data_IF_871671954203
#
_entry.id   IF_871671954203
#
_cell.length_a   1.000
_cell.length_b   1.000
_cell.length_c   1.000
_cell.angle_alpha   90.00
_cell.angle_beta   90.00
_cell.angle_gamma   90.00
#
_symmetry.space_group_name_H-M   'P 1'
#
loop_
_entity.id
_entity.type
_entity.pdbx_description
1 polymer ?
#
# COMPACT_ATOMS: atom_id res chain seq x y z
N UNK A 1 14.36 -14.29 -5.23
CA UNK A 1 15.36 -14.67 -6.10
C UNK A 1 14.63 -15.11 -7.35
N UNK A 2 14.10 -15.85 -7.13
CA UNK A 2 13.14 -16.36 -8.74
C UNK A 2 14.07 -17.67 -9.29
N UNK A 3 15.55 -18.08 -8.63
CA UNK A 3 16.22 -19.13 -9.40
C UNK A 3 15.78 -20.14 -8.85
N UNK A 4 16.31 -21.31 -9.18
CA UNK A 4 15.69 -22.44 -9.39
C UNK A 4 16.56 -23.27 -7.98
N UNK A 5 17.88 -22.85 -7.46
CA UNK A 5 18.82 -22.87 -6.49
C UNK A 5 19.45 -22.22 -6.05
N UNK A 6 20.12 -21.56 -4.99
CA UNK A 6 21.25 -21.17 -4.20
C UNK A 6 21.84 -21.56 -3.13
N UNK A 7 23.52 -21.72 -3.17
CA UNK A 7 24.18 -21.86 -2.90
C UNK A 7 24.37 -21.54 -1.63
N UNK A 8 25.14 -22.20 -0.63
CA UNK A 8 25.28 -21.62 0.99
C UNK A 8 26.64 -20.29 0.69
N UNK A 9 27.53 -20.21 -0.02
CA UNK A 9 28.26 -19.12 0.13
C UNK A 9 28.10 -17.68 -1.05
N UNK A 10 26.39 -18.55 -2.04
CA UNK A 10 25.71 -17.31 -3.08
C UNK A 10 25.99 -16.49 -2.82
N UNK A 11 26.25 -14.89 -3.14
CA UNK A 11 25.98 -13.78 -2.46
C UNK A 11 24.52 -13.08 -3.26
N UNK A 12 23.60 -12.72 -2.23
CA UNK A 12 22.39 -12.21 -2.64
C UNK A 12 22.45 -11.34 -3.41
N UNK A 13 22.89 -10.34 -2.82
CA UNK A 13 23.38 -9.01 -4.31
C UNK A 13 24.08 -9.44 -5.53
N UNK A 14 24.55 -9.78 -5.67
CA UNK A 14 25.52 -10.76 -7.03
C UNK A 14 24.17 -11.56 -7.67
N UNK A 15 23.74 -12.42 -6.98
CA UNK A 15 22.11 -13.34 -7.53
C UNK A 15 20.81 -12.00 -7.69
N UNK A 16 20.64 -11.07 -8.04
CA UNK A 16 19.74 -9.71 -8.37
C UNK A 16 18.96 -9.79 -7.18
N UNK A 17 19.59 -9.56 -5.98
CA UNK A 17 18.38 -9.50 -4.68
C UNK A 17 18.90 -7.67 -4.61
N UNK A 18 17.89 -6.87 -4.19
CA UNK A 18 17.73 -5.84 -3.65
C UNK A 18 17.33 -5.67 -2.77
N UNK A 19 16.65 -4.35 -2.25
CA UNK A 19 16.40 -3.94 -0.53
C UNK A 19 15.01 -4.44 -0.51
N UNK A 20 14.28 -4.27 -1.57
CA UNK A 20 12.77 -5.18 -1.27
C UNK A 20 12.91 -6.38 -1.02
N UNK A 21 13.30 -6.92 -2.20
CA UNK A 21 13.86 -8.63 -1.98
C UNK A 21 14.63 -8.82 -0.50
N UNK A 22 15.43 -8.35 -0.05
CA UNK A 22 16.08 -8.24 0.92
C UNK A 22 15.33 -8.16 2.49
N UNK A 23 14.61 -7.41 2.41
CA UNK A 23 13.35 -6.98 3.59
C UNK A 23 12.45 -8.65 3.42
N UNK A 24 12.26 -8.78 2.21
CA UNK A 24 11.17 -9.89 2.16
C UNK A 24 11.98 -11.70 2.64
N UNK A 25 13.34 -11.24 2.39
CA UNK A 25 14.47 -12.48 2.95
C UNK A 25 14.20 -12.33 4.49
N UNK A 26 14.30 -10.89 4.84
CA UNK A 26 14.76 -11.01 6.34
C UNK A 26 13.51 -11.77 7.13
N UNK A 27 12.01 -11.17 6.48
CA UNK A 27 10.89 -11.43 6.98
C UNK A 27 10.80 -12.97 7.01
N UNK A 28 11.26 -13.59 5.88
CA UNK A 28 11.15 -14.76 5.90
C UNK A 28 11.78 -15.68 6.85
N UNK A 29 13.52 -15.10 7.26
CA UNK A 29 14.17 -15.85 8.00
C UNK A 29 13.12 -15.86 9.60
N UNK A 30 12.71 -14.52 9.77
CA UNK A 30 12.50 -14.64 11.02
C UNK A 30 11.16 -15.30 10.82
N UNK A 31 10.13 -15.73 10.35
CA UNK A 31 8.90 -16.87 10.54
C UNK A 31 9.28 -18.14 10.27
N UNK A 32 10.40 -18.49 9.99
CA UNK A 32 10.85 -20.21 9.31
C UNK A 32 11.83 -20.14 10.86
N UNK A 33 12.40 -19.39 11.06
CA UNK A 33 13.95 -19.73 12.34
C UNK A 33 13.26 -18.96 13.58
N UNK A 34 12.65 -18.47 13.93
CA UNK A 34 12.57 -17.01 15.24
C UNK A 34 14.00 -16.18 15.10
N UNK A 35 14.24 -16.23 13.86
CA UNK A 35 15.73 -15.13 13.87
C UNK A 35 15.38 -13.87 13.70
N UNK A 36 16.05 -12.96 14.24
CA UNK A 36 16.42 -11.34 13.44
C UNK A 36 17.41 -11.39 13.03
N UNK A 37 17.16 -10.62 11.36
CA UNK A 37 18.84 -10.61 10.83
C UNK A 37 18.50 -8.52 10.06
N UNK A 38 19.26 -8.28 11.17
CA UNK A 38 19.84 -6.77 10.66
C UNK A 38 19.45 -6.55 9.41
N UNK A 39 19.36 -5.55 8.69
CA UNK A 39 19.60 -5.20 7.12
C UNK A 39 21.14 -4.91 6.91
N UNK A 40 21.65 -4.42 7.87
CA UNK A 40 23.01 -3.85 7.85
C UNK A 40 23.85 -5.24 8.13
N UNK A 41 23.12 -6.29 8.51
CA UNK A 41 24.51 -7.43 8.58
C UNK A 41 24.16 -8.65 7.38
N UNK A 42 22.53 -8.50 6.73
CA UNK A 42 22.94 -8.98 4.74
C UNK A 42 23.36 -7.77 4.23
N UNK A 43 24.04 -6.85 4.50
CA UNK A 43 25.21 -6.36 3.36
C UNK A 43 26.47 -6.43 4.17
N UNK A 44 26.65 -6.54 5.19
CA UNK A 44 27.99 -7.24 5.64
C UNK A 44 28.30 -8.39 5.61
N UNK A 45 27.42 -9.46 5.75
CA UNK A 45 27.74 -10.79 5.41
C UNK A 45 26.33 -11.12 4.10
N UNK A 46 26.30 -11.05 3.05
CA UNK A 46 25.00 -11.62 2.08
C UNK A 46 25.11 -13.07 1.57
N UNK A 47 25.68 -13.63 1.99
CA UNK A 47 25.49 -14.98 2.20
C UNK A 47 25.10 -15.66 2.95
N UNK A 48 24.39 -17.23 3.19
CA UNK A 48 23.42 -17.96 3.78
C UNK A 48 24.85 -18.06 4.80
N UNK A 49 26.09 -18.69 4.41
CA UNK A 49 26.84 -19.17 5.61
C UNK A 49 27.64 -17.62 6.49
N UNK A 50 27.63 -16.34 5.54
CA UNK A 50 27.95 -15.75 6.54
C UNK A 50 27.28 -14.92 7.49
N UNK A 51 25.56 -14.93 6.91
CA UNK A 51 24.76 -14.42 7.80
C UNK A 51 24.82 -15.21 9.10
N UNK A 52 24.54 -16.96 9.03
CA UNK A 52 25.28 -17.89 9.78
C UNK A 52 25.77 -17.40 10.99
N UNK A 53 26.85 -16.85 10.22
CA UNK A 53 28.45 -16.73 11.19
C UNK A 53 28.50 -15.43 11.79
N UNK A 54 27.69 -14.62 11.49
CA UNK A 54 27.68 -13.04 11.93
C UNK A 54 26.36 -12.89 12.42
N UNK A 55 25.46 -13.98 12.79
CA UNK A 55 24.11 -13.87 13.85
C UNK A 55 24.73 -14.81 15.47
N UNK A 56 25.77 -15.54 15.30
CA UNK A 56 25.73 -16.12 16.31
C UNK A 56 24.59 -16.88 16.87
N UNK A 57 25.03 -17.18 18.56
CA UNK A 57 23.54 -17.26 19.52
C UNK A 57 22.89 -15.86 19.26
N UNK A 58 22.39 -15.74 18.32
CA UNK A 58 21.34 -14.12 18.51
C UNK A 58 20.66 -13.84 19.46
N UNK A 59 20.28 -12.94 19.89
CA UNK A 59 19.22 -11.98 20.81
C UNK A 59 18.27 -12.50 20.07
N UNK A 60 16.92 -12.33 20.90
CA UNK A 60 15.31 -12.53 20.55
C UNK A 60 14.73 -12.10 19.13
N UNK A 61 14.15 -12.88 18.66
CA UNK A 61 13.49 -12.07 17.55
C UNK A 61 12.74 -11.07 18.18
N UNK A 62 12.40 -9.71 17.46
CA UNK A 62 11.09 -9.05 18.02
C UNK A 62 9.92 -9.99 17.80
N UNK A 63 9.38 -8.99 18.76
CA UNK A 63 8.50 -10.05 19.46
C UNK A 63 6.89 -9.66 17.81
N UNK A 64 6.24 -10.52 17.46
CA UNK A 64 5.27 -10.72 16.17
C UNK A 64 4.08 -9.47 16.71
N UNK A 65 4.12 -8.53 15.70
CA UNK A 65 2.63 -7.80 15.71
C UNK A 65 1.84 -8.63 15.85
N UNK A 66 1.01 -8.62 17.29
CA UNK A 66 0.26 -9.00 17.55
C UNK A 66 -1.04 -7.57 17.79
N UNK A 67 -2.71 -8.35 17.23
CA UNK A 67 -3.56 -7.16 17.38
C UNK A 67 -3.64 -6.77 18.73
N UNK A 68 -3.64 -5.69 18.80
CA UNK A 68 -4.23 -4.54 20.36
C UNK A 68 -5.61 -5.32 20.63
N UNK A 69 -6.09 -6.19 21.57
CA UNK A 69 -7.14 -6.29 22.16
C UNK A 69 -7.77 -5.77 23.67
N UNK A 70 -8.94 -5.12 24.06
CA UNK A 70 -9.71 -4.75 23.10
C UNK A 70 -8.95 -3.51 21.97
N UNK A 71 -9.71 -3.12 20.88
CA UNK A 71 -9.29 -2.21 19.91
C UNK A 71 -9.09 -0.92 20.64
N UNK A 72 -8.16 -0.41 20.90
CA UNK A 72 -8.00 1.13 21.56
C UNK A 72 -9.15 2.09 20.80
N UNK A 73 -9.81 2.80 21.53
CA UNK A 73 -10.90 3.77 21.24
C UNK A 73 -10.02 5.13 20.54
N UNK A 74 -8.37 5.16 21.05
CA UNK A 74 -7.76 6.26 19.80
C UNK A 74 -6.33 5.35 19.75
N UNK A 75 -6.46 5.29 18.01
CA UNK A 75 -5.34 4.53 17.24
C UNK A 75 -4.36 5.69 16.52
N UNK A 76 -2.81 5.77 17.73
CA UNK A 76 -1.91 6.84 17.02
C UNK A 76 -1.54 6.53 15.59
N UNK A 77 -1.13 7.61 14.97
CA UNK A 77 0.04 7.57 13.95
C UNK A 77 1.01 6.87 14.05
N UNK A 78 1.33 6.21 13.13
CA UNK A 78 2.72 5.87 13.12
C UNK A 78 3.89 6.55 12.54
N UNK A 79 4.65 6.49 12.58
CA UNK A 79 5.89 7.25 13.42
C UNK A 79 6.20 7.78 11.34
N UNK A 80 5.95 7.12 10.45
CA UNK A 80 5.55 7.52 9.28
C UNK A 80 4.76 8.65 9.19
N UNK A 81 3.60 8.13 9.12
CA UNK A 81 2.37 9.13 8.86
C UNK A 81 2.64 10.20 9.88
N UNK A 82 2.64 9.77 11.09
CA UNK A 82 3.40 11.79 11.92
C UNK A 82 4.46 12.28 11.08
N UNK A 83 5.35 11.43 10.48
CA UNK A 83 5.83 12.41 9.61
C UNK A 83 5.47 13.83 8.36
N UNK A 84 4.48 12.58 7.55
CA UNK A 84 3.48 13.00 6.61
C UNK A 84 2.75 14.36 7.25
N UNK A 85 2.47 13.56 8.33
CA UNK A 85 0.73 14.54 8.88
C UNK A 85 1.88 16.00 9.00
N UNK A 86 2.77 16.01 9.05
CA UNK A 86 3.55 16.80 10.06
C UNK A 86 4.05 18.28 8.99
N UNK A 87 4.21 17.35 7.74
CA UNK A 87 4.93 17.91 6.30
C UNK A 87 3.60 18.74 5.63
N UNK A 88 2.38 17.99 5.74
CA UNK A 88 0.96 18.88 5.28
C UNK A 88 0.82 19.83 6.22
N UNK A 89 0.85 19.57 7.78
CA UNK A 89 0.76 20.44 7.99
C UNK A 89 0.84 22.21 8.34
N UNK A 90 2.21 21.89 8.18
CA UNK A 90 3.35 22.89 7.40
C UNK A 90 3.36 23.36 6.08
N UNK A 91 2.44 23.31 5.48
CA UNK A 91 2.42 23.63 4.73
C UNK A 91 3.08 23.17 3.00
N UNK A 92 4.21 22.30 3.39
CA UNK A 92 5.54 22.06 2.80
C UNK A 92 5.22 20.94 1.94
N UNK A 93 4.05 20.06 1.64
CA UNK A 93 4.22 18.83 1.15
C UNK A 93 3.71 18.98 -0.24
N UNK A 94 2.35 19.70 0.06
CA UNK A 94 1.97 19.88 -1.84
C UNK A 94 1.37 18.84 -2.14
N UNK A 95 2.06 18.64 -3.34
CA UNK A 95 1.29 17.08 -4.16
C UNK A 95 2.70 16.39 -4.06
N UNK A 96 3.63 16.44 -3.21
CA UNK A 96 4.86 15.59 -3.17
C UNK A 96 4.75 14.41 -2.79
N UNK A 97 3.51 14.02 -2.24
CA UNK A 97 3.26 12.65 -1.80
C UNK A 97 2.31 12.04 -1.97
N UNK A 98 1.58 12.77 -3.11
CA UNK A 98 0.62 12.22 -4.27
C UNK A 98 1.25 10.55 -4.75
N UNK A 99 0.62 9.48 -4.81
CA UNK A 99 1.04 8.07 -5.44
C UNK A 99 -0.01 7.82 -6.67
N UNK A 100 -0.53 8.79 -7.97
CA UNK A 100 -0.73 8.40 -8.99
C UNK A 100 -0.47 7.53 -9.62
N UNK A 101 -1.59 6.11 -9.69
CA UNK A 101 -1.47 4.65 -10.68
C UNK A 101 -2.52 4.89 -11.77
N UNK A 102 -2.06 4.18 -12.92
CA UNK A 102 -3.11 4.76 -14.50
C UNK A 102 -3.14 3.27 -14.86
N UNK A 103 -3.81 3.20 -14.79
CA UNK A 103 -4.57 1.30 -15.61
C UNK A 103 -5.08 1.38 -16.68
N UNK A 104 -4.81 1.00 -18.23
CA UNK A 104 -5.11 0.96 -19.00
C UNK A 104 -5.87 -0.38 -18.94
N UNK A 105 -7.19 -0.47 -19.51
CA UNK A 105 -8.74 -1.05 -19.10
C UNK A 105 -8.80 -1.56 -20.84
N UNK A 106 -8.88 -2.67 -21.44
CA UNK A 106 -9.15 -2.76 -22.72
C UNK A 106 -10.59 -3.79 -22.27
N UNK A 107 -11.59 -3.60 -23.60
CA UNK A 107 -12.59 -4.35 -23.54
C UNK A 107 -14.23 -3.50 -23.06
N UNK A 108 -14.93 -4.43 -22.69
CA UNK A 108 -16.34 -3.56 -22.51
C UNK A 108 -16.22 -3.41 -21.06
N UNK A 109 -16.47 -2.17 -20.26
CA UNK A 109 -16.21 -2.05 -18.89
C UNK A 109 -17.56 -1.89 -18.62
N UNK A 110 -17.84 -2.68 -17.49
CA UNK A 110 -19.19 -2.31 -16.41
C UNK A 110 -18.71 -1.38 -15.37
N UNK A 111 -19.41 -0.37 -15.58
CA UNK A 111 -18.81 1.15 -14.50
C UNK A 111 -19.36 0.86 -13.04
N UNK A 112 -20.27 0.48 -13.34
CA UNK A 112 -21.06 0.35 -12.16
C UNK A 112 -20.69 -0.83 -10.91
N UNK A 113 -20.04 -2.08 -11.38
CA UNK A 113 -19.22 -3.16 -11.42
C UNK A 113 -17.90 -2.46 -10.68
N UNK A 114 -17.16 -1.60 -11.32
CA UNK A 114 -16.34 -0.85 -10.96
C UNK A 114 -16.16 -0.11 -9.85
N UNK A 115 -16.90 0.48 -9.72
CA UNK A 115 -17.47 1.70 -8.50
C UNK A 115 -17.28 1.11 -7.25
N UNK A 116 -18.36 -0.25 -7.39
CA UNK A 116 -18.48 -1.14 -6.73
C UNK A 116 -17.20 -1.77 -6.08
N UNK A 117 -16.79 -2.59 -6.78
CA UNK A 117 -15.09 -3.45 -6.56
C UNK A 117 -13.78 -1.80 -6.12
N UNK A 118 -14.00 -0.88 -6.57
CA UNK A 118 -13.52 0.07 -5.61
C UNK A 118 -13.64 0.37 -4.14
N UNK A 119 -15.46 0.29 -4.27
CA UNK A 119 -15.72 0.19 -2.69
C UNK A 119 -15.39 -0.96 -1.75
N UNK A 120 -15.63 -2.15 -2.33
CA UNK A 120 -14.89 -3.39 -1.62
C UNK A 120 -13.65 -3.23 -1.59
N UNK A 121 -12.61 -2.77 -2.14
CA UNK A 121 -11.15 -2.58 -1.81
C UNK A 121 -10.72 -1.73 -0.80
N UNK A 122 -11.98 -0.34 -0.79
CA UNK A 122 -11.70 0.48 0.17
C UNK A 122 -12.78 0.14 1.50
N UNK A 123 -13.41 -0.59 2.14
CA UNK A 123 -14.00 -1.19 3.09
C UNK A 123 -13.06 -2.49 3.38
N UNK A 124 -12.69 -3.41 2.58
CA UNK A 124 -11.18 -4.35 3.36
C UNK A 124 -10.28 -3.33 3.72
N UNK A 125 -9.63 -2.43 3.12
CA UNK A 125 -8.00 -2.17 3.49
C UNK A 125 -7.99 -0.59 4.59
N UNK A 126 -8.74 -1.01 5.64
CA UNK A 126 -8.99 0.54 6.48
C UNK A 126 -8.13 1.60 6.34
N UNK A 127 -6.94 1.62 5.93
CA UNK A 127 -6.24 2.47 5.62
C UNK A 127 -6.57 3.81 4.46
N UNK A 128 -7.32 3.21 3.50
CA UNK A 128 -8.18 3.83 2.42
C UNK A 128 -9.09 4.35 2.99
N UNK A 129 -9.48 4.41 3.45
CA UNK A 129 -10.36 4.96 4.52
C UNK A 129 -10.41 5.52 6.23
N UNK A 130 -9.03 5.65 6.30
CA UNK A 130 -9.01 6.67 7.46
C UNK A 130 -8.14 7.85 7.25
N UNK A 131 -8.46 8.69 7.80
CA UNK A 131 -8.18 10.34 7.92
C UNK A 131 -7.73 10.54 9.03
N UNK A 132 -7.11 11.71 9.49
CA UNK A 132 -6.40 12.09 10.59
C UNK A 132 -6.83 13.28 11.22
N UNK A 133 -7.50 12.77 12.46
CA UNK A 133 -8.18 13.83 13.67
C UNK A 133 -6.95 14.42 14.11
N UNK A 134 -7.09 15.58 14.43
CA UNK A 134 -6.48 16.65 15.64
C UNK A 134 -6.71 16.46 17.37
N UNK A 135 -6.57 15.73 17.99
CA UNK A 135 -7.13 16.14 19.45
C UNK A 135 -6.04 16.50 20.51
N UNK A 136 -6.67 16.69 21.78
CA UNK A 136 -5.31 17.62 22.83
C UNK A 136 -4.61 16.75 23.21
N UNK A 137 -4.57 15.45 22.60
CA UNK A 137 -3.53 14.28 23.00
C UNK A 137 -2.44 13.88 21.73
N UNK A 138 -2.66 14.95 20.62
CA UNK A 138 -2.36 14.49 19.56
C UNK A 138 -2.77 14.32 18.23
N UNK A 139 -2.15 14.08 16.92
CA UNK A 139 -2.86 13.51 16.12
C UNK A 139 -3.39 11.60 15.96
N UNK A 140 -4.54 11.39 15.65
CA UNK A 140 -4.64 9.74 15.63
C UNK A 140 -5.12 9.54 14.18
N UNK A 141 -5.45 8.30 14.00
CA UNK A 141 -5.99 7.55 12.82
C UNK A 141 -7.77 7.81 13.22
N UNK A 142 -8.80 8.80 12.23
CA UNK A 142 -9.89 7.60 12.60
C UNK A 142 -10.46 7.55 11.27
N UNK A 143 -10.67 5.89 11.50
CA UNK A 143 -11.02 5.00 10.60
C UNK A 143 -12.62 5.18 9.97
N UNK A 144 -13.14 5.52 8.96
CA UNK A 144 -14.29 5.69 8.74
C UNK A 144 -15.05 4.52 8.49
N UNK A 145 -16.40 3.98 8.43
CA UNK A 145 -16.81 3.11 7.92
C UNK A 145 -16.81 3.05 6.83
N UNK A 146 -16.99 2.10 6.31
CA UNK A 146 -16.85 1.62 4.64
C UNK A 146 -18.40 1.75 4.39
N UNK A 147 -18.93 1.91 3.34
CA UNK A 147 -19.99 2.64 2.29
C UNK A 147 -19.57 2.60 1.09
N UNK A 148 -20.83 2.26 0.97
CA UNK A 148 -20.92 2.03 -1.01
C UNK A 148 -20.69 3.49 -2.09
N UNK A 149 -19.93 3.24 -2.71
CA UNK A 149 -19.83 4.12 -3.93
C UNK A 149 -18.27 5.08 -3.02
N UNK A 150 -17.91 4.35 -2.36
CA UNK A 150 -16.50 5.13 -2.08
C UNK A 150 -15.32 4.42 -1.94
N UNK A 151 -14.49 5.15 -2.65
CA UNK A 151 -14.42 6.35 -3.26
C UNK A 151 -15.52 7.01 -4.11
N UNK A 152 -15.61 7.55 -4.24
CA UNK A 152 -16.56 7.80 -5.70
C UNK A 152 -15.65 7.99 -7.07
N UNK A 153 -16.12 7.28 -8.26
CA UNK A 153 -15.67 7.27 -9.45
C UNK A 153 -16.01 8.64 -10.19
N UNK A 154 -15.45 9.18 -10.16
CA UNK A 154 -15.80 10.59 -10.81
C UNK A 154 -15.10 9.97 -12.47
N UNK A 155 -16.28 10.16 -13.35
CA UNK A 155 -16.21 9.95 -14.81
C UNK A 155 -15.43 11.10 -15.52
N UNK A 156 -15.01 11.21 -16.37
CA UNK A 156 -14.27 12.10 -17.30
C UNK A 156 -14.79 12.13 -18.60
N UNK A 157 -14.57 13.25 -19.43
CA UNK A 157 -15.54 13.74 -20.56
C UNK A 157 -15.01 13.14 -21.69
N UNK A 158 -15.00 12.68 -22.80
CA UNK A 158 -14.48 12.02 -24.07
C UNK A 158 -13.72 12.84 -24.89
N UNK A 159 -12.14 12.70 -25.18
CA UNK A 159 -11.27 13.68 -25.44
C UNK A 159 -10.73 14.37 -24.28
N UNK A 160 -10.65 14.59 -23.07
CA UNK A 160 -10.33 14.70 -22.02
C UNK A 160 -8.41 14.21 -21.70
N UNK A 161 -7.54 15.30 -21.15
CA UNK A 161 -6.21 14.88 -21.32
C UNK A 161 -6.37 13.88 -20.27
N UNK A 162 -5.96 12.88 -20.27
CA UNK A 162 -5.44 11.79 -19.40
C UNK A 162 -4.29 12.21 -17.66
N UNK A 163 -5.00 12.95 -16.86
CA UNK A 163 -4.03 13.43 -16.36
C UNK A 163 -4.27 13.45 -14.71
N UNK A 164 -4.04 13.00 -13.60
CA UNK A 164 -4.22 12.93 -12.32
C UNK A 164 -4.85 13.77 -11.72
N UNK A 165 -6.04 13.51 -10.90
CA UNK A 165 -6.02 14.53 -9.88
C UNK A 165 -4.88 14.76 -8.75
N UNK A 166 -4.37 16.29 -9.07
CA UNK A 166 -3.33 16.52 -8.11
C UNK A 166 -3.47 17.36 -6.95
N UNK A 167 -5.03 18.06 -7.08
CA UNK A 167 -5.36 19.02 -5.69
C UNK A 167 -5.13 18.41 -4.60
N UNK A 168 -4.32 19.23 -3.62
CA UNK A 168 -4.31 18.95 -1.94
C UNK A 168 -5.13 17.81 -1.54
N UNK A 169 -4.87 17.06 -0.96
CA UNK A 169 -5.40 15.92 -0.13
C UNK A 169 -5.90 16.62 1.17
N UNK A 170 -6.80 16.77 1.62
CA UNK A 170 -7.44 17.67 3.46
C UNK A 170 -7.32 15.72 3.94
N UNK A 171 -6.42 15.40 4.19
CA UNK A 171 -6.49 14.31 5.65
C UNK A 171 -6.91 14.12 6.61
N UNK A 172 -7.57 15.96 7.08
CA UNK A 172 -8.71 16.12 8.30
C UNK A 172 -9.93 15.05 7.89
N UNK A 173 -10.77 15.73 6.76
CA UNK A 173 -12.06 15.27 6.21
C UNK A 173 -12.45 14.22 5.12
N UNK A 174 -11.01 13.71 3.90
CA UNK A 174 -11.12 13.41 2.75
C UNK A 174 -10.81 11.92 3.00
N UNK A 175 -10.71 10.99 2.05
CA UNK A 175 -10.34 9.61 2.17
C UNK A 175 -9.17 9.87 1.43
N UNK A 176 -7.66 9.94 1.98
CA UNK A 176 -6.49 9.64 1.33
C UNK A 176 -6.57 8.69 -0.49
N UNK A 177 -7.51 8.98 -1.46
CA UNK A 177 -7.44 8.20 -2.67
C UNK A 177 -8.89 9.04 -3.20
N UNK A 178 -8.37 9.00 -4.76
CA UNK A 178 -9.66 9.47 -5.34
C UNK A 178 -9.41 8.65 -7.06
N UNK A 179 -10.63 8.15 -7.37
CA UNK A 179 -10.84 7.85 -8.79
C UNK A 179 -11.32 8.63 -9.42
N UNK A 180 -10.46 8.09 -10.80
CA UNK A 180 -11.07 9.04 -12.31
C UNK A 180 -11.03 8.02 -13.60
N UNK A 181 -11.94 7.79 -13.91
CA UNK A 181 -12.48 7.75 -15.44
C UNK A 181 -12.06 7.69 -16.41
N UNK A 182 -11.18 7.67 -17.30
CA UNK A 182 -11.41 8.08 -18.39
C UNK A 182 -11.60 7.81 -19.86
N UNK A 183 -12.91 7.47 -20.78
CA UNK A 183 -12.96 7.44 -22.03
C UNK A 183 -12.04 7.56 -22.87
N UNK A 184 -11.48 6.18 -23.57
CA UNK A 184 -10.38 7.00 -24.81
C UNK A 184 -10.88 6.03 -25.94
N UNK A 185 -11.88 4.95 -26.33
CA UNK A 185 -12.72 4.46 -27.03
C UNK A 185 -13.44 3.94 -26.03
N UNK A 186 -14.78 3.28 -27.38
CA UNK A 186 -15.50 2.33 -26.56
C UNK A 186 -15.48 1.23 -25.70
N UNK A 187 -14.20 0.78 -26.40
CA UNK A 187 -13.32 -0.56 -25.59
C UNK A 187 -12.29 -0.10 -24.90
N UNK A 188 -11.65 0.97 -24.74
CA UNK A 188 -10.57 1.16 -24.14
C UNK A 188 -10.72 2.58 -22.95
N UNK A 189 -10.30 2.32 -21.87
CA UNK A 189 -10.12 3.17 -20.70
C UNK A 189 -9.20 3.65 -20.19
N UNK A 190 -9.04 4.34 -19.30
CA UNK A 190 -7.99 4.32 -18.17
C UNK A 190 -8.27 5.19 -17.03
N UNK A 191 -8.73 4.21 -16.20
CA UNK A 191 -8.73 4.33 -14.30
C UNK A 191 -7.16 5.12 -13.87
N UNK A 192 -7.43 6.11 -13.82
CA UNK A 192 -6.44 6.99 -12.29
C UNK A 192 -7.07 6.80 -11.54
N UNK A 193 -5.81 6.50 -10.06
CA UNK A 193 -6.25 6.00 -8.66
C UNK A 193 -4.97 7.01 -8.52
N UNK A 194 -5.61 8.55 -7.64
CA UNK A 194 -4.36 9.02 -6.74
C UNK A 194 -4.58 8.34 -4.99
N UNK A 195 -3.60 8.21 -5.07
CA UNK A 195 -3.52 8.00 -3.30
C UNK A 195 -2.83 9.02 -2.31
N UNK A 196 -2.66 9.08 -1.58
CA UNK A 196 -1.92 10.04 -0.27
C UNK A 196 -0.49 9.15 0.17
N UNK A 197 0.48 9.12 0.16
CA UNK A 197 1.45 7.88 0.62
C UNK A 197 1.02 7.83 2.15
N UNK A 198 0.63 8.53 3.15
CA UNK A 198 -0.07 8.05 4.14
C UNK A 198 -0.83 6.88 4.49
N UNK A 199 -1.55 6.58 2.98
CA UNK A 199 -2.37 5.13 3.19
C UNK A 199 -1.68 4.44 2.31
N UNK A 200 -0.69 4.53 1.41
CA UNK A 200 -0.30 3.50 0.78
C UNK A 200 1.41 3.93 0.86
N UNK A 201 1.78 2.67 0.08
CA UNK A 201 3.54 3.03 -0.41
C UNK A 201 3.57 2.08 -1.06
N UNK A 202 5.26 2.03 -2.18
CA UNK A 202 5.21 0.55 -2.97
C UNK A 202 5.19 -0.33 -2.86
N UNK A 203 5.07 -1.42 -1.78
CA UNK A 203 4.57 -2.88 -1.51
C UNK A 203 3.01 -2.63 -1.34
N UNK A 204 2.26 -1.93 -0.99
CA UNK A 204 0.85 -1.77 -1.25
C UNK A 204 0.16 -1.95 -2.41
N UNK A 205 0.91 -1.38 -3.75
CA UNK A 205 0.15 -1.55 -4.54
C UNK A 205 -0.02 -2.85 -5.27
N UNK A 206 0.52 -3.83 -5.53
CA UNK A 206 0.43 -5.04 -5.51
C UNK A 206 -0.83 -5.87 -5.37
N UNK A 207 -0.96 -5.53 -3.70
CA UNK A 207 -2.11 -6.20 -3.51
C UNK A 207 -3.61 -5.24 -3.39
N UNK A 208 -3.07 -3.94 -3.24
CA UNK A 208 -4.56 -3.24 -4.33
C UNK A 208 -5.06 -3.65 -5.40
N UNK A 209 -4.14 -3.76 -6.11
CA UNK A 209 -4.09 -3.70 -7.77
C UNK A 209 -4.71 -5.46 -8.14
N UNK A 210 -4.72 -6.29 -7.51
CA UNK A 210 -5.01 -7.79 -7.16
C UNK A 210 -6.29 -7.55 -6.62
N UNK A 211 -6.75 -6.85 -5.41
CA UNK A 211 -7.97 -7.55 -4.60
C UNK A 211 -9.15 -6.02 -5.53
N UNK A 212 -8.59 -5.65 -6.63
CA UNK A 212 -9.28 -4.72 -7.49
C UNK A 212 -9.72 -5.07 -8.22
N UNK A 213 -8.89 -6.28 -8.93
CA UNK A 213 -9.24 -7.03 -9.86
C UNK A 213 -9.96 -8.35 -9.73
N UNK A 214 -9.92 -9.07 -8.60
CA UNK A 214 -10.78 -9.91 -7.40
C UNK A 214 -12.33 -9.66 -7.32
N UNK A 215 -12.22 -7.80 -6.62
CA UNK A 215 -13.77 -7.75 -6.44
C UNK A 215 -14.34 -7.21 -7.58
N UNK A 216 -13.42 -7.07 -8.95
CA UNK A 216 -14.56 -6.25 -10.37
C UNK A 216 -14.70 -7.83 -10.68
N UNK A 217 -14.28 -8.84 -10.93
CA UNK A 217 -14.34 -9.87 -11.11
C UNK A 217 -15.76 -10.85 -10.54
N UNK A 218 -15.69 -10.57 -9.25
CA UNK A 218 -16.89 -10.81 -8.04
C UNK A 218 -18.20 -10.43 -8.82
N UNK A 219 -17.76 -8.84 -8.63
CA UNK A 219 -18.85 -8.54 -9.36
C UNK A 219 -19.78 -8.34 -10.64
N UNK A 220 -18.66 -8.43 -11.87
CA UNK A 220 -19.29 -9.37 -12.92
C UNK A 220 -19.93 -10.35 -12.81
N UNK A 221 -19.91 -11.05 -11.65
CA UNK A 221 -20.63 -12.69 -11.98
C UNK A 221 -21.54 -12.60 -11.39
N UNK A 222 -21.87 -11.48 -10.36
CA UNK A 222 -23.01 -11.80 -9.02
C UNK A 222 -23.02 -12.17 -7.71
N UNK A 223 -21.31 -12.12 -7.87
CA UNK A 223 -20.96 -13.64 -6.88
C UNK A 223 -20.71 -12.91 -5.25
N UNK A 224 -20.40 -11.12 -5.39
CA UNK A 224 -19.76 -10.22 -4.32
C UNK A 224 -20.93 -9.61 -3.06
#
# INVERSE_FOLDING_TARGET
LGLPEAGRDDDFFLLGGHSLLAMRLIGRIRAAFGAEVPIVTLFASPTPAGLVAALGDTAPAREPVTAVRPRPERLPLSSGQQRLWLLETLGDAGTSYHLPVALRLRGVLDRLALAEALADVVGRHEPLRTVVSQTPDGPCQRILPAGPNQPPLRLMEPGDPVRPDLAPFDLACELPLRAQLFPIAPEEHVLVVTLHHIAADGWSMEPLLRDLSEAYTARLSGAA
#
